data_IF_477946164433
#
_entry.id   IF_477946164433
#
_cell.length_a   1.000
_cell.length_b   1.000
_cell.length_c   1.000
_cell.angle_alpha   90.00
_cell.angle_beta   90.00
_cell.angle_gamma   90.00
#
_symmetry.space_group_name_H-M   'P 1'
#
loop_
_entity.id
_entity.type
_entity.pdbx_description
1 polymer ?
#
# COMPACT_ATOMS: atom_id res chain seq x y z
N UNK A 1 0.10 0.38 12.81
CA UNK A 1 0.09 1.36 12.40
C UNK A 1 -1.00 1.53 11.35
N UNK A 2 -1.22 2.48 10.55
CA UNK A 2 -2.13 3.34 9.87
C UNK A 2 -1.92 3.29 8.14
N UNK A 3 -2.62 2.56 7.61
CA UNK A 3 -2.40 1.92 6.41
C UNK A 3 -3.51 2.70 5.32
N UNK A 4 -2.82 3.46 3.88
CA UNK A 4 -3.85 3.65 3.15
C UNK A 4 -3.31 2.72 2.02
N UNK A 5 -4.73 1.70 2.05
CA UNK A 5 -4.80 0.77 0.96
C UNK A 5 -5.57 1.54 -0.87
N UNK A 6 -4.62 1.27 -1.54
CA UNK A 6 -4.79 1.73 -2.61
C UNK A 6 -6.40 0.90 -3.77
N UNK A 7 -6.45 2.24 -4.49
CA UNK A 7 -8.00 1.78 -5.61
C UNK A 7 -7.40 0.58 -6.56
N UNK A 8 -6.29 0.25 -6.76
CA UNK A 8 -5.73 -0.69 -7.41
C UNK A 8 -6.10 -2.27 -6.44
N UNK A 9 -6.25 -2.60 -5.46
CA UNK A 9 -6.85 -3.39 -4.13
C UNK A 9 -7.84 -3.63 -3.63
N UNK A 10 -8.40 -4.52 -3.57
CA UNK A 10 -9.72 -5.04 -3.42
C UNK A 10 -10.29 -4.59 -2.07
N UNK A 11 -11.27 -3.43 -1.34
CA UNK A 11 -11.36 -3.71 -0.43
C UNK A 11 -11.25 -4.91 0.50
N UNK A 12 -11.78 -6.12 0.33
CA UNK A 12 -11.84 -6.80 1.38
C UNK A 12 -10.55 -7.30 1.03
N UNK A 13 -9.67 -6.70 1.01
CA UNK A 13 -8.13 -6.93 1.84
C UNK A 13 -7.94 -6.34 2.96
N UNK A 14 -8.63 -5.31 3.04
CA UNK A 14 -8.00 -4.25 4.20
C UNK A 14 -8.34 -5.06 5.60
N UNK A 15 -9.85 -6.09 6.00
CA UNK A 15 -9.76 -6.93 7.39
C UNK A 15 -9.13 -7.64 7.90
N UNK A 16 -8.23 -7.66 6.27
CA UNK A 16 -7.08 -9.25 6.50
C UNK A 16 -5.75 -8.92 6.83
N UNK A 17 -5.28 -7.48 6.91
CA UNK A 17 -4.11 -6.84 7.32
C UNK A 17 -4.42 -6.49 8.81
N UNK A 18 -4.58 -7.52 9.83
CA UNK A 18 -4.46 -7.74 11.27
C UNK A 18 -3.90 -7.26 12.30
N UNK A 19 -4.02 -6.17 13.14
CA UNK A 19 -2.86 -5.22 14.03
C UNK A 19 -2.72 -4.02 13.22
N UNK A 20 -3.04 -3.60 12.28
CA UNK A 20 -3.10 -2.41 11.82
C UNK A 20 -4.89 -1.85 11.49
N UNK A 21 -4.13 -0.26 10.91
CA UNK A 21 -5.53 0.81 11.44
C UNK A 21 -5.59 0.81 9.52
N UNK A 22 -6.38 0.09 8.85
CA UNK A 22 -6.49 0.05 6.81
C UNK A 22 -7.54 1.12 6.68
N UNK A 23 -7.28 2.24 5.95
CA UNK A 23 -8.29 2.81 5.08
C UNK A 23 -8.20 2.99 3.64
N UNK A 24 -9.58 2.63 2.87
CA UNK A 24 -9.13 2.31 1.50
C UNK A 24 -9.46 4.35 1.01
N UNK A 25 -8.34 4.23 -0.16
CA UNK A 25 -8.66 5.40 -0.61
C UNK A 25 -9.71 6.24 -0.97
N UNK A 26 -10.53 4.87 -1.30
CA UNK A 26 -12.42 5.36 -1.75
C UNK A 26 -13.04 6.15 -0.10
N UNK A 27 -13.03 5.12 1.03
CA UNK A 27 -13.03 5.75 2.22
C UNK A 27 -12.83 7.13 2.83
N UNK A 28 -11.45 7.14 2.38
CA UNK A 28 -10.56 8.93 2.61
C UNK A 28 -11.15 9.90 1.46
N UNK A 29 -11.77 9.33 0.94
CA UNK A 29 -12.92 10.70 -0.06
C UNK A 29 -11.81 11.05 -1.10
N UNK A 30 -10.23 10.17 -1.34
CA UNK A 30 -9.19 10.11 -2.42
C UNK A 30 -9.22 9.90 -3.76
N UNK A 31 -10.36 9.44 -4.20
CA UNK A 31 -10.67 8.30 -5.28
C UNK A 31 -10.46 9.38 -6.51
N UNK A 32 -9.39 9.18 -7.49
CA UNK A 32 -8.90 10.26 -8.54
C UNK A 32 -7.93 11.18 -8.45
N UNK A 33 -7.43 10.48 -7.05
CA UNK A 33 -5.86 11.33 -6.87
C UNK A 33 -5.01 11.00 -7.47
N UNK A 34 -4.25 11.48 -8.06
CA UNK A 34 -3.38 11.63 -9.06
C UNK A 34 -2.15 10.99 -8.08
N UNK A 35 -1.27 9.90 -7.74
CA UNK A 35 -0.28 8.95 -7.42
C UNK A 35 0.57 10.13 -6.19
N UNK A 36 0.84 11.02 -7.08
CA UNK A 36 2.24 11.85 -6.50
C UNK A 36 1.54 12.68 -5.30
N UNK A 37 0.40 13.35 -5.75
CA UNK A 37 -0.64 14.25 -4.64
C UNK A 37 -0.91 12.98 -3.65
N UNK A 38 -1.25 11.57 -4.16
CA UNK A 38 -1.70 10.98 -2.91
C UNK A 38 -1.05 10.66 -1.85
N UNK A 39 0.60 10.48 -2.57
CA UNK A 39 1.31 10.54 -1.71
C UNK A 39 2.08 11.12 -0.46
N UNK A 40 1.85 12.50 -0.84
CA UNK A 40 1.84 13.66 -0.09
C UNK A 40 0.75 13.10 0.94
N UNK A 41 -0.16 13.30 1.05
CA UNK A 41 -1.96 13.36 1.40
C UNK A 41 -1.51 12.21 2.53
N UNK A 42 -1.39 11.19 1.84
CA UNK A 42 -0.97 9.83 2.59
C UNK A 42 -0.02 10.21 4.06
N UNK A 43 1.23 11.16 3.80
CA UNK A 43 1.76 10.74 4.37
C UNK A 43 1.63 12.15 5.29
N UNK A 44 1.17 12.78 5.71
CA UNK A 44 0.37 13.64 6.53
C UNK A 44 -0.60 12.19 7.65
N UNK A 45 -1.06 11.45 7.02
CA UNK A 45 -2.06 11.04 8.39
C UNK A 45 -1.74 9.37 8.15
N UNK A 46 -1.05 8.66 7.55
CA UNK A 46 -0.89 7.24 7.29
C UNK A 46 0.96 7.35 7.44
N UNK A 47 1.32 5.98 7.69
CA UNK A 47 2.51 5.33 8.06
C UNK A 47 3.17 4.67 6.42
N UNK A 48 2.23 4.08 6.01
CA UNK A 48 2.64 3.20 4.59
C UNK A 48 1.39 3.01 3.74
N UNK A 49 1.57 3.37 2.63
CA UNK A 49 0.70 2.75 0.97
C UNK A 49 0.66 1.78 0.25
N UNK A 50 -0.10 0.82 0.95
CA UNK A 50 -0.57 -0.40 0.04
C UNK A 50 -0.78 -0.02 -1.07
N UNK A 51 -0.02 -0.54 -2.38
CA UNK A 51 -0.93 -0.89 -3.82
C UNK A 51 -0.43 -1.95 -4.40
N UNK A 52 -0.70 -2.11 -5.61
CA UNK A 52 -0.95 -3.53 -6.82
C UNK A 52 -0.21 -2.75 -7.59
N UNK A 53 -0.05 -1.59 -7.71
CA UNK A 53 0.49 -0.88 -8.83
C UNK A 53 2.24 -1.09 -9.13
N UNK A 54 3.04 -2.09 -9.73
CA UNK A 54 3.72 -2.02 -9.95
C UNK A 54 4.90 -0.72 -10.86
N UNK A 55 3.58 0.38 -11.60
CA UNK A 55 4.78 1.67 -11.87
C UNK A 55 4.67 2.29 -11.20
N UNK A 56 4.67 2.41 -9.99
CA UNK A 56 4.66 3.00 -9.22
C UNK A 56 6.19 3.68 -9.04
N UNK A 57 7.05 2.18 -8.88
CA UNK A 57 8.55 2.37 -8.72
C UNK A 57 9.17 3.13 -9.98
N UNK A 58 8.11 3.16 -10.90
CA UNK A 58 8.86 4.24 -12.28
C UNK A 58 8.25 5.59 -12.73
N UNK A 59 6.87 5.57 -12.07
CA UNK A 59 6.35 6.69 -11.41
C UNK A 59 6.78 8.18 -10.73
N UNK A 60 7.29 7.71 -9.32
CA UNK A 60 7.98 8.29 -7.88
C UNK A 60 9.33 8.48 -8.60
N UNK A 61 9.69 9.30 -7.68
CA UNK A 61 11.22 8.95 -7.43
C UNK A 61 11.58 8.51 -5.87
N UNK A 62 12.15 7.31 -6.14
CA UNK A 62 12.57 6.48 -4.47
C UNK A 62 13.07 7.27 -3.45
N UNK A 63 13.80 7.85 -3.91
CA UNK A 63 15.03 9.07 -2.88
C UNK A 63 14.24 10.03 -2.28
N UNK A 64 12.86 10.87 -2.81
CA UNK A 64 12.17 11.45 -2.04
C UNK A 64 11.14 11.32 -1.95
N UNK A 65 10.34 9.88 -1.32
CA UNK A 65 9.03 9.24 -1.10
C UNK A 65 9.00 10.12 0.30
N UNK A 66 7.68 10.58 0.45
CA UNK A 66 7.21 11.39 1.04
C UNK A 66 6.77 10.15 2.65
N UNK A 67 6.34 9.25 1.76
CA UNK A 67 5.54 7.96 2.95
C UNK A 67 6.60 6.35 2.53
N UNK A 68 6.36 5.45 3.06
CA UNK A 68 6.38 4.43 2.75
C UNK A 68 5.96 3.41 2.23
N UNK A 69 5.72 2.97 0.68
CA UNK A 69 5.15 2.43 0.05
C UNK A 69 5.80 0.59 0.09
N UNK A 70 4.48 0.02 0.27
CA UNK A 70 4.49 -1.33 -0.13
C UNK A 70 3.23 -1.69 -1.54
N UNK A 71 4.30 -2.18 -2.32
CA UNK A 71 3.85 -2.92 -3.75
C UNK A 71 3.49 -4.48 -3.28
N UNK A 72 2.71 -5.16 -3.37
CA UNK A 72 1.83 -6.35 -3.94
C UNK A 72 2.01 -6.84 -4.87
N UNK A 73 3.02 -8.21 -5.01
CA UNK A 73 3.06 -8.48 -6.42
C UNK A 73 2.89 -9.87 -6.78
N UNK A 74 1.19 -9.75 -6.66
CA UNK A 74 0.29 -11.16 -7.08
C UNK A 74 0.14 -11.12 -8.55
N UNK A 75 -0.13 -12.44 -8.68
CA UNK A 75 -0.60 -12.99 -10.39
C UNK A 75 -1.76 -11.94 -11.01
N UNK A 76 -2.64 -11.68 -9.54
CA UNK A 76 -3.91 -10.60 -10.12
C UNK A 76 -4.52 -10.06 -8.74
N UNK A 77 -4.79 -9.10 -9.12
CA UNK A 77 -5.44 -8.32 -8.22
C UNK A 77 -6.94 -9.23 -7.23
N UNK A 78 -7.00 -10.29 -7.50
CA UNK A 78 -8.22 -11.05 -7.11
C UNK A 78 -7.99 -11.86 -5.41
N UNK A 79 -8.77 -10.92 -4.40
CA UNK A 79 -8.50 -11.64 -2.86
C UNK A 79 -7.79 -13.08 -3.02
N UNK A 80 -7.74 -13.92 -3.19
CA UNK A 80 -7.31 -15.36 -3.76
C UNK A 80 -6.12 -15.17 -3.80
N UNK A 81 -5.14 -14.32 -4.70
CA UNK A 81 -3.96 -14.22 -4.91
C UNK A 81 -3.49 -13.41 -4.43
N UNK A 82 -3.58 -12.37 -3.41
CA UNK A 82 -3.50 -11.70 -2.35
C UNK A 82 -3.17 -12.53 -1.18
N UNK A 83 -4.11 -12.96 -0.89
CA UNK A 83 -4.27 -13.91 0.53
C UNK A 83 -2.86 -14.32 0.95
N UNK A 84 -2.37 -15.00 -0.13
CA UNK A 84 -0.98 -16.00 -0.22
C UNK A 84 0.04 -15.11 0.13
N UNK A 85 -0.18 -13.76 -0.12
CA UNK A 85 1.26 -12.52 0.14
C UNK A 85 0.85 -12.10 1.43
N UNK A 86 -0.45 -12.39 2.28
CA UNK A 86 -0.38 -12.08 3.44
C UNK A 86 0.85 -12.15 5.19
N UNK A 87 0.92 -13.33 4.98
CA UNK A 87 2.16 -13.63 5.58
C UNK A 87 3.76 -13.12 5.65
N UNK A 88 3.79 -12.60 4.36
CA UNK A 88 4.81 -11.72 4.36
C UNK A 88 4.85 -10.40 4.50
N UNK A 89 3.50 -9.73 3.63
CA UNK A 89 3.41 -8.95 3.98
C UNK A 89 3.04 -8.34 5.53
N UNK A 90 2.32 -9.12 6.81
CA UNK A 90 2.41 -9.12 8.01
C UNK A 90 3.97 -8.51 8.49
N UNK A 91 5.00 -10.41 8.16
CA UNK A 91 6.23 -9.79 8.27
C UNK A 91 6.53 -8.80 7.98
N UNK A 92 6.63 -7.90 6.84
CA UNK A 92 6.82 -6.44 6.15
C UNK A 92 6.23 -5.22 7.51
N UNK A 93 5.00 -5.45 7.84
CA UNK A 93 4.46 -4.20 8.30
C UNK A 93 4.55 -4.04 9.55
N UNK A 94 5.67 -5.27 10.02
CA UNK A 94 6.60 -4.97 11.77
C UNK A 94 7.69 -4.31 11.60
N UNK A 95 8.25 -4.47 10.12
CA UNK A 95 9.76 -3.88 9.94
C UNK A 95 9.74 -2.58 9.11
N UNK A 96 8.75 -1.62 9.36
CA UNK A 96 8.53 -1.01 8.05
C UNK A 96 9.61 0.06 8.18
N UNK A 97 10.48 0.19 7.09
CA UNK A 97 11.12 1.47 7.15
C UNK A 97 10.38 2.40 6.12
N UNK A 98 10.35 3.78 6.92
CA UNK A 98 9.70 4.88 6.52
C UNK A 98 10.63 5.58 5.31
N UNK A 99 9.68 6.00 3.98
CA UNK A 99 10.07 6.64 2.81
C UNK A 99 10.97 5.50 2.16
N UNK A 100 10.62 4.21 2.21
CA UNK A 100 11.14 3.23 1.46
C UNK A 100 10.14 2.51 0.81
N UNK A 101 10.43 2.22 -0.66
CA UNK A 101 9.66 1.05 -1.27
C UNK A 101 10.02 -0.36 -1.23
N UNK A 102 8.87 -0.90 -0.81
CA UNK A 102 9.61 -2.97 -0.79
C UNK A 102 8.19 -3.39 -1.63
N UNK A 103 8.72 -4.90 -1.80
CA UNK A 103 7.90 -5.80 -2.62
C UNK A 103 7.43 -6.77 -1.97
N UNK A 104 6.46 -6.98 -2.28
CA UNK A 104 5.90 -8.08 -1.53
C UNK A 104 5.22 -9.46 -2.21
N UNK A 105 6.09 -10.35 -2.65
CA UNK A 105 5.67 -11.57 -3.35
C UNK A 105 7.09 -11.42 -4.79
N UNK A 106 6.20 -12.25 -6.02
CA UNK A 106 7.43 -12.42 -7.09
C UNK A 106 7.22 -11.93 -8.07
#
# INVERSE_FOLDING_TARGET
>A
MRILLDESLPCDLAPLVVGHEVVTVQTAGWSGVKNGKLLALAATQFDLFLTADRNIEFQQNLKTLPIAIAVLRARNNRIQALELLLPELLQLLNHVVPRTLRKVGA
#
